data_IF_899251171459
#
_entry.id   IF_899251171459
#
_cell.length_a   1.000
_cell.length_b   1.000
_cell.length_c   1.000
_cell.angle_alpha   90.00
_cell.angle_beta   90.00
_cell.angle_gamma   90.00
#
_symmetry.space_group_name_H-M   'P 1'
#
loop_
_entity.id
_entity.type
_entity.pdbx_description
1 polymer ?
#
# COMPACT_ATOMS: atom_id res chain seq x y z
N UNK A 1 17.43 10.44 5.06
CA UNK A 1 17.75 9.16 3.63
C UNK A 1 17.31 7.81 4.06
N UNK A 2 17.97 7.00 5.01
CA UNK A 2 17.54 5.91 5.26
C UNK A 2 16.02 5.67 5.90
N UNK A 3 15.81 6.22 6.73
CA UNK A 3 14.24 6.48 7.24
C UNK A 3 13.32 6.03 6.13
N UNK A 4 13.30 6.74 5.00
CA UNK A 4 12.26 7.28 3.73
C UNK A 4 12.73 5.45 2.85
N UNK A 5 13.99 4.56 2.73
CA UNK A 5 14.31 3.53 2.13
C UNK A 5 13.53 2.55 3.25
N UNK A 6 13.47 2.81 4.66
CA UNK A 6 12.84 1.53 5.54
C UNK A 6 11.29 1.90 5.38
N UNK A 7 10.60 3.11 5.74
CA UNK A 7 9.44 2.49 5.21
C UNK A 7 9.14 2.38 3.66
N UNK A 8 9.64 2.56 2.77
CA UNK A 8 9.41 1.73 1.53
C UNK A 8 9.54 0.61 1.20
N UNK A 9 10.55 -0.45 2.50
CA UNK A 9 10.45 -1.57 2.28
C UNK A 9 9.02 -2.30 3.21
N UNK A 10 8.98 -1.59 4.14
CA UNK A 10 7.13 -1.67 5.13
C UNK A 10 6.19 -1.84 4.10
N UNK A 11 6.13 -0.72 3.38
CA UNK A 11 5.10 -0.05 2.64
C UNK A 11 4.51 -1.91 1.29
N UNK A 12 6.12 -1.59 0.83
CA UNK A 12 6.00 -2.99 -0.19
C UNK A 12 5.75 -4.37 0.44
N UNK A 13 6.44 -4.25 1.41
CA UNK A 13 6.16 -5.79 2.44
C UNK A 13 4.03 -5.67 2.69
N UNK A 14 3.75 -4.63 3.43
CA UNK A 14 2.75 -4.82 3.29
C UNK A 14 1.93 -4.71 1.81
N UNK A 15 2.19 -4.36 0.73
CA UNK A 15 1.64 -4.60 -0.08
C UNK A 15 1.34 -6.55 -0.78
N UNK A 16 2.69 -6.73 -0.13
CA UNK A 16 2.53 -8.51 -0.72
C UNK A 16 2.11 -8.96 0.05
N UNK A 17 1.77 -8.78 1.32
CA UNK A 17 0.93 -9.34 2.79
C UNK A 17 -0.40 -9.42 2.38
N UNK A 18 -1.11 -7.98 1.43
CA UNK A 18 -2.08 -8.12 1.36
C UNK A 18 -2.52 -8.18 0.01
N UNK A 19 -1.63 -8.69 -0.90
CA UNK A 19 -2.21 -9.36 -1.76
C UNK A 19 -1.85 -10.57 -1.83
N UNK A 20 -1.68 -11.86 -1.13
CA UNK A 20 -1.70 -12.56 -0.36
C UNK A 20 -2.82 -13.14 0.37
N UNK A 21 -3.27 -11.95 1.05
CA UNK A 21 -4.49 -11.96 2.00
C UNK A 21 -5.92 -12.34 0.78
N UNK A 22 -5.43 -11.23 -0.06
CA UNK A 22 -6.52 -11.29 -1.17
C UNK A 22 -7.21 -12.24 -1.94
N UNK A 23 -5.68 -13.43 -2.59
CA UNK A 23 -6.10 -14.31 -2.94
C UNK A 23 -6.49 -15.42 -2.06
N UNK A 24 -5.97 -15.22 -0.45
CA UNK A 24 -7.19 -16.21 0.17
C UNK A 24 -8.13 -15.94 -0.19
N UNK A 25 -8.74 -14.84 -0.09
CA UNK A 25 -9.89 -14.12 0.27
C UNK A 25 -10.99 -14.51 -0.96
N UNK A 26 -10.34 -15.01 -2.17
CA UNK A 26 -10.52 -14.96 -3.29
C UNK A 26 -10.95 -16.60 -3.69
N UNK A 27 -10.05 -17.29 -2.75
CA UNK A 27 -10.78 -19.11 -2.43
C UNK A 27 -11.66 -19.62 -1.28
N UNK A 28 -12.15 -18.07 -1.21
CA UNK A 28 -13.35 -18.16 0.07
C UNK A 28 -12.45 -18.50 1.28
N UNK A 29 -11.19 -18.73 1.77
CA UNK A 29 -10.73 -19.08 2.99
C UNK A 29 -11.04 -17.88 3.70
N UNK A 30 -10.81 -16.57 3.45
CA UNK A 30 -10.90 -15.40 4.06
C UNK A 30 -12.37 -14.46 3.52
N UNK A 31 -13.10 -13.91 4.18
CA UNK A 31 -14.23 -12.51 3.99
C UNK A 31 -13.70 -11.96 2.49
N UNK A 32 -13.62 -11.88 1.39
CA UNK A 32 -13.45 -11.00 0.30
C UNK A 32 -13.45 -9.67 0.55
N UNK A 33 -15.01 -9.21 1.85
CA UNK A 33 -14.98 -7.86 2.14
C UNK A 33 -13.90 -7.58 3.03
N UNK A 34 -13.41 -7.90 3.55
CA UNK A 34 -12.21 -7.74 4.49
C UNK A 34 -10.83 -7.24 3.49
N UNK A 35 -10.82 -8.57 2.70
CA UNK A 35 -9.43 -8.73 2.18
C UNK A 35 -9.52 -7.48 0.63
N UNK A 36 -10.19 -7.60 0.36
CA UNK A 36 -10.70 -6.32 -0.73
C UNK A 36 -10.26 -5.21 -0.48
N UNK A 37 -11.11 -4.56 1.05
CA UNK A 37 -10.17 -2.82 1.62
C UNK A 37 -9.28 -2.73 1.91
N UNK A 38 -8.99 -3.65 2.71
CA UNK A 38 -7.00 -3.98 2.44
C UNK A 38 -5.99 -3.88 1.87
N UNK A 39 -6.64 -4.55 0.76
CA UNK A 39 -5.78 -4.22 -0.60
C UNK A 39 -6.01 -3.18 -1.09
N UNK A 40 -6.88 -2.67 -0.68
CA UNK A 40 -7.07 -1.25 -1.88
C UNK A 40 -6.66 -0.08 -0.66
N UNK A 41 -6.62 -0.09 0.94
CA UNK A 41 -5.69 0.85 1.68
C UNK A 41 -4.34 0.67 1.31
N UNK A 42 -3.34 -0.20 1.02
CA UNK A 42 -2.14 -0.79 0.87
C UNK A 42 -1.82 -0.20 -0.56
N UNK A 43 -2.50 -0.53 -1.76
CA UNK A 43 -2.12 0.22 -2.88
C UNK A 43 -2.35 1.43 -2.62
N UNK A 44 -3.63 2.68 -2.06
CA UNK A 44 -3.56 3.69 -2.31
C UNK A 44 -2.35 4.05 -1.28
N UNK A 45 -1.94 3.63 -0.08
CA UNK A 45 -0.37 4.25 0.67
C UNK A 45 0.16 4.28 -0.22
N UNK A 46 0.82 3.33 -1.35
CA UNK A 46 1.59 2.73 -2.34
C UNK A 46 1.86 3.98 -3.32
N UNK A 47 0.86 4.25 -3.61
CA UNK A 47 0.92 5.43 -5.02
C UNK A 47 0.74 6.53 -4.16
N UNK A 48 0.29 7.33 -3.35
CA UNK A 48 0.34 8.04 -2.47
C UNK A 48 2.02 8.46 -1.65
N UNK A 49 2.79 7.66 -1.69
CA UNK A 49 4.24 7.85 -1.28
C UNK A 49 5.19 7.99 -3.04
N UNK A 50 4.41 7.48 -3.79
CA UNK A 50 5.21 7.41 -4.83
C UNK A 50 4.73 9.00 -5.10
N UNK A 51 3.16 9.24 -5.29
CA UNK A 51 3.02 10.64 -5.68
C UNK A 51 3.71 11.97 -5.14
N UNK A 52 3.88 11.53 -3.99
CA UNK A 52 4.34 12.83 -3.19
C UNK A 52 5.83 13.61 -3.58
N UNK A 53 5.99 13.55 -5.01
CA UNK A 53 7.14 13.68 -5.65
C UNK A 53 6.82 15.45 -5.93
N UNK A 54 5.91 15.87 -6.48
CA UNK A 54 5.53 16.57 -7.43
C UNK A 54 4.17 17.47 -6.47
N UNK A 55 4.62 18.10 -5.35
CA UNK A 55 3.75 19.22 -4.72
C UNK A 55 4.23 20.08 -4.86
N UNK A 56 3.90 21.09 -6.24
CA UNK A 56 4.60 22.52 -6.03
C UNK A 56 4.40 23.27 -4.92
N UNK A 57 5.75 23.58 -4.67
CA UNK A 57 5.95 24.18 -3.30
C UNK A 57 5.57 25.65 -3.06
N UNK A 58 4.34 26.41 -3.92
CA UNK A 58 4.25 27.96 -4.41
C UNK A 58 5.27 28.56 -4.15
N UNK A 59 5.35 29.73 -4.91
CA UNK A 59 5.65 30.86 -4.64
C UNK A 59 6.02 31.90 -3.50
N UNK A 60 6.95 31.27 -2.34
CA UNK A 60 7.32 32.36 -1.11
C UNK A 60 8.30 32.69 -0.91
#
# INVERSE_FOLDING_TARGET
MRLRKILIGLIVLFFIISFYLNLLGLMQLVPIYITSPLLFISIFIFFSFINGRNKFKGFH
#
